data_IF_796520101911
#
_entry.id   IF_796520101911
#
_cell.length_a   1.000
_cell.length_b   1.000
_cell.length_c   1.000
_cell.angle_alpha   90.00
_cell.angle_beta   90.00
_cell.angle_gamma   90.00
#
_symmetry.space_group_name_H-M   'P 1'
#
loop_
_entity.id
_entity.type
_entity.pdbx_description
1 polymer ?
#
# COMPACT_ATOMS: atom_id res chain seq x y z
N UNK A 1 -20.14 8.16 18.72
CA UNK A 1 -19.58 8.12 16.73
C UNK A 1 -20.37 6.84 16.47
N UNK A 2 -20.75 7.07 14.99
CA UNK A 2 -21.18 5.90 14.22
C UNK A 2 -20.59 4.75 14.77
N UNK A 3 -21.22 3.76 15.23
CA UNK A 3 -20.59 1.78 15.15
C UNK A 3 -20.35 1.58 13.63
N UNK A 4 -21.23 2.15 12.99
CA UNK A 4 -20.86 1.96 11.02
C UNK A 4 -19.87 2.55 10.97
N UNK A 5 -19.50 3.54 10.95
CA UNK A 5 -18.25 4.53 10.64
C UNK A 5 -16.94 3.97 10.91
N UNK A 6 -16.95 2.94 12.57
CA UNK A 6 -16.06 2.72 13.16
C UNK A 6 -15.96 1.37 12.48
N UNK A 7 -16.28 0.40 12.56
CA UNK A 7 -16.60 -0.80 11.73
C UNK A 7 -16.06 -0.72 9.67
N UNK A 8 -16.75 0.34 9.12
CA UNK A 8 -16.12 0.25 7.93
C UNK A 8 -14.58 0.92 7.99
N UNK A 9 -14.28 2.14 8.30
CA UNK A 9 -12.75 2.10 8.16
C UNK A 9 -11.89 1.23 8.94
N UNK A 10 -12.22 0.46 9.72
CA UNK A 10 -11.11 -0.56 10.17
C UNK A 10 -11.47 -1.45 9.13
N UNK A 11 -12.22 -2.31 8.81
CA UNK A 11 -12.30 -3.20 7.61
C UNK A 11 -12.42 -3.30 6.66
N UNK A 12 -12.46 -2.21 6.03
CA UNK A 12 -11.89 -1.27 4.62
C UNK A 12 -10.27 -1.22 4.65
N UNK A 13 -9.13 -1.00 5.54
CA UNK A 13 -8.01 -1.09 6.13
C UNK A 13 -7.70 -2.58 6.22
N UNK A 14 -8.49 -3.28 6.64
CA UNK A 14 -7.64 -4.80 7.06
C UNK A 14 -8.31 -5.66 5.95
N UNK A 15 -9.28 -5.48 5.25
CA UNK A 15 -9.37 -6.40 3.93
C UNK A 15 -8.40 -5.74 2.72
N UNK A 16 -8.37 -4.53 2.68
CA UNK A 16 -6.92 -3.72 1.42
C UNK A 16 -5.64 -4.33 1.83
N UNK A 17 -5.34 -4.41 3.01
CA UNK A 17 -4.46 -4.46 3.63
C UNK A 17 -3.90 -6.10 3.63
N UNK A 18 -4.65 -7.11 4.35
CA UNK A 18 -4.62 -8.33 3.85
C UNK A 18 -4.22 -8.61 2.66
N UNK A 19 -5.45 -8.36 1.78
CA UNK A 19 -5.21 -8.49 0.62
C UNK A 19 -4.00 -7.90 -0.16
N UNK A 20 -3.04 -7.02 0.22
CA UNK A 20 -1.91 -6.79 -0.50
C UNK A 20 -0.54 -7.50 -0.04
N UNK A 21 -0.77 -7.72 1.40
CA UNK A 21 0.31 -8.61 2.13
C UNK A 21 0.05 -9.95 1.36
N UNK A 22 -0.92 -10.70 1.21
CA UNK A 22 -0.67 -11.91 0.75
C UNK A 22 -0.40 -11.76 -0.95
N UNK A 23 -0.66 -10.62 -1.57
CA UNK A 23 -0.21 -10.90 -2.90
C UNK A 23 1.34 -10.57 -2.83
N UNK A 24 1.88 -9.40 -2.31
CA UNK A 24 3.60 -9.27 -1.49
C UNK A 24 4.25 -10.60 -1.30
N UNK A 25 3.14 -11.52 -0.51
CA UNK A 25 4.14 -12.25 0.45
C UNK A 25 4.07 -13.58 -0.70
N UNK A 26 3.36 -13.98 -0.96
CA UNK A 26 3.05 -15.22 -2.04
C UNK A 26 3.00 -15.43 -3.62
N UNK A 27 3.01 -14.34 -4.39
CA UNK A 27 3.06 -13.77 -5.64
C UNK A 27 3.81 -11.95 -5.73
N UNK A 28 4.99 -11.41 -5.29
CA UNK A 28 5.87 -10.37 -5.38
C UNK A 28 6.17 -10.31 -7.08
N UNK A 29 6.20 -11.00 -7.42
CA UNK A 29 6.53 -10.64 -9.14
C UNK A 29 5.21 -10.38 -10.06
N UNK A 30 4.25 -10.75 -9.65
CA UNK A 30 2.86 -10.59 -10.05
C UNK A 30 2.39 -9.28 -9.94
N UNK A 31 2.17 -9.49 -8.21
CA UNK A 31 2.48 -7.65 -7.76
C UNK A 31 2.69 -6.62 -7.66
N UNK A 32 4.41 -6.76 -8.26
CA UNK A 32 4.85 -5.89 -8.97
C UNK A 32 4.55 -5.36 -10.13
N UNK A 33 4.53 -6.79 -11.19
CA UNK A 33 4.43 -6.20 -12.37
C UNK A 33 3.06 -5.79 -12.58
N UNK A 34 1.82 -6.41 -11.83
CA UNK A 34 0.83 -5.38 -11.98
C UNK A 34 0.90 -3.59 -11.64
N UNK A 35 1.96 -3.59 -11.24
CA UNK A 35 2.17 -2.10 -10.35
C UNK A 35 2.37 -1.04 -12.04
N UNK A 36 2.47 -2.12 -12.86
CA UNK A 36 3.46 -1.08 -13.93
C UNK A 36 3.17 -2.30 -15.17
N UNK A 37 2.79 -1.46 -16.76
CA UNK A 37 2.66 -2.60 -17.60
C UNK A 37 3.86 -3.47 -18.49
N UNK A 38 4.87 -2.94 -18.12
CA UNK A 38 5.92 -3.41 -18.77
C UNK A 38 7.62 -3.00 -17.63
N UNK A 39 7.69 -3.79 -16.57
CA UNK A 39 8.42 -3.18 -15.96
C UNK A 39 9.81 -4.03 -16.16
N UNK A 40 9.80 -5.33 -17.04
CA UNK A 40 11.22 -5.61 -17.11
C UNK A 40 12.04 -4.80 -18.30
N UNK A 41 11.49 -4.06 -18.89
CA UNK A 41 11.58 -3.10 -20.22
C UNK A 41 12.53 -1.78 -19.19
N UNK A 42 11.95 -1.30 -18.07
CA UNK A 42 12.33 -0.37 -17.45
C UNK A 42 13.79 -0.70 -16.73
N UNK A 43 13.67 -2.14 -16.02
CA UNK A 43 14.67 -2.27 -15.01
C UNK A 43 15.71 -2.51 -16.52
N UNK A 44 15.74 -2.93 -17.49
CA UNK A 44 16.81 -3.00 -18.49
C UNK A 44 17.23 -1.60 -19.32
N UNK A 45 16.48 -0.52 -19.05
CA UNK A 45 17.09 0.71 -19.17
C UNK A 45 17.66 1.40 -18.43
N UNK A 46 17.34 1.18 -16.98
CA UNK A 46 17.77 1.84 -16.06
C UNK A 46 19.00 0.88 -15.71
N UNK A 47 19.80 -0.21 -16.07
CA UNK A 47 20.86 -1.19 -16.45
C UNK A 47 20.41 -1.87 -14.73
N UNK A 48 19.39 -1.93 -14.50
CA UNK A 48 19.02 -2.97 -12.95
C UNK A 48 19.24 -4.52 -13.55
N UNK A 49 20.49 -5.15 -13.13
CA UNK A 49 20.28 -6.89 -13.01
C UNK A 49 19.39 -7.38 -12.88
N UNK A 50 19.04 -8.64 -13.74
CA UNK A 50 17.76 -9.91 -13.11
C UNK A 50 18.16 -9.57 -11.43
N UNK A 51 19.95 -9.97 -11.17
CA UNK A 51 19.96 -10.41 -9.76
C UNK A 51 19.05 -9.20 -8.56
N UNK A 52 19.29 -7.82 -8.91
CA UNK A 52 18.73 -6.61 -8.26
C UNK A 52 17.50 -6.65 -8.43
N UNK A 53 16.88 -7.30 -9.66
CA UNK A 53 15.42 -7.15 -9.59
C UNK A 53 14.74 -8.15 -8.55
N UNK A 54 15.53 -9.37 -8.82
CA UNK A 54 15.34 -10.42 -7.71
C UNK A 54 15.07 -10.43 -6.02
N UNK A 55 16.37 -9.52 -6.11
CA UNK A 55 16.33 -9.01 -4.99
C UNK A 55 15.23 -8.48 -4.19
N UNK A 56 15.36 -7.00 -5.44
CA UNK A 56 13.77 -6.58 -4.94
C UNK A 56 12.37 -7.29 -4.57
N UNK A 57 12.42 -8.38 -5.68
CA UNK A 57 11.13 -9.27 -5.23
C UNK A 57 11.44 -10.00 -4.16
N UNK A 58 12.32 -10.21 -3.61
CA UNK A 58 12.24 -11.09 -2.12
C UNK A 58 12.62 -9.51 -0.90
N UNK A 59 13.03 -8.67 -0.95
CA UNK A 59 12.34 -7.73 -0.01
C UNK A 59 10.72 -7.30 -0.15
N UNK A 60 10.28 -7.16 -1.31
CA UNK A 60 8.79 -7.31 -1.38
C UNK A 60 8.24 -8.24 -0.66
N UNK A 61 8.70 -9.40 -0.65
CA UNK A 61 8.43 -10.87 0.04
C UNK A 61 8.08 -10.68 1.43
N UNK A 62 9.43 -9.83 1.66
CA UNK A 62 9.63 -10.01 3.32
C UNK A 62 8.77 -8.49 3.93
N UNK A 63 8.45 -7.77 3.66
CA UNK A 63 7.44 -6.45 3.85
C UNK A 63 6.24 -7.30 3.60
N UNK A 64 5.64 -7.96 2.39
CA UNK A 64 4.40 -8.64 2.62
C UNK A 64 3.95 -9.64 3.49
N UNK A 65 5.38 -10.22 4.02
CA UNK A 65 5.02 -11.16 5.35
C UNK A 65 4.72 -10.42 6.36
N UNK A 66 5.50 -9.68 6.67
CA UNK A 66 5.56 -8.67 8.21
C UNK A 66 4.37 -7.92 7.84
N UNK A 67 3.85 -7.98 7.26
CA UNK A 67 2.34 -6.67 6.86
C UNK A 67 1.17 -7.86 7.31
N UNK A 68 1.43 -8.81 6.46
CA UNK A 68 0.55 -10.22 6.49
C UNK A 68 0.51 -10.75 8.38
N UNK A 69 1.64 -11.31 9.02
CA UNK A 69 1.72 -11.06 10.16
C UNK A 69 1.13 -10.20 11.54
N UNK A 70 0.98 -8.78 10.87
CA UNK A 70 0.39 -8.13 11.94
C UNK A 70 -1.31 -7.61 11.13
N UNK A 71 -1.37 -7.82 10.45
CA UNK A 71 -2.56 -7.83 9.95
C UNK A 71 -3.72 -8.93 10.46
N UNK A 72 -2.76 -10.44 10.51
CA UNK A 72 -3.54 -11.43 10.60
C UNK A 72 -3.83 -10.83 12.62
N UNK A 73 -2.55 -10.47 13.07
CA UNK A 73 -2.63 -10.25 14.91
C UNK A 73 -3.68 -9.22 14.74
N UNK A 74 -3.60 -8.15 14.20
CA UNK A 74 -4.74 -7.40 14.39
C UNK A 74 -6.16 -7.47 14.07
N UNK A 75 -6.25 -8.45 13.28
CA UNK A 75 -7.82 -9.34 12.75
C UNK A 75 -8.17 -10.03 14.10
N UNK A 76 -7.01 -10.92 14.17
CA UNK A 76 -7.37 -11.76 15.23
C UNK A 76 -7.68 -11.18 16.88
N UNK A 77 -7.35 -10.49 17.45
CA UNK A 77 -7.30 -9.70 18.52
C UNK A 77 -8.40 -8.70 17.91
N UNK A 78 -9.17 -8.05 16.84
CA UNK A 78 -9.87 -7.11 16.83
C UNK A 78 -10.38 -5.66 17.41
N UNK A 79 -9.14 -5.67 18.29
CA UNK A 79 -8.93 -3.86 18.87
C UNK A 79 -9.18 -2.84 18.15
N UNK A 80 -10.09 -2.16 18.27
CA UNK A 80 -10.62 -1.51 18.20
C UNK A 80 -10.02 0.14 19.05
N UNK A 81 -9.44 0.65 19.04
CA UNK A 81 -8.87 1.57 19.89
C UNK A 81 -8.57 2.51 19.02
N UNK A 82 -8.21 3.83 19.77
CA UNK A 82 -8.08 5.36 19.06
C UNK A 82 -6.84 4.86 18.38
N UNK A 83 -5.80 4.17 19.28
CA UNK A 83 -4.39 4.48 18.87
C UNK A 83 -3.91 3.63 17.71
N UNK A 84 -5.05 2.83 17.48
CA UNK A 84 -4.78 1.84 16.44
C UNK A 84 -5.41 2.57 14.78
N UNK A 85 -6.59 3.29 15.03
CA UNK A 85 -6.56 4.07 14.00
C UNK A 85 -5.46 5.20 13.68
N UNK A 86 -5.17 5.76 14.51
CA UNK A 86 -3.95 6.45 14.28
C UNK A 86 -2.63 6.13 13.64
N UNK A 87 -2.31 4.92 13.93
CA UNK A 87 -1.39 3.71 13.50
C UNK A 87 -2.16 3.67 12.03
N UNK A 88 -2.88 2.89 11.79
CA UNK A 88 -3.50 2.91 10.17
C UNK A 88 -3.26 4.26 9.29
N UNK A 89 -3.92 5.86 10.24
CA UNK A 89 -3.68 6.58 8.88
C UNK A 89 -2.13 7.15 9.08
N UNK A 90 -1.56 7.01 9.77
CA UNK A 90 -0.01 7.27 9.41
C UNK A 90 0.80 6.02 8.59
N UNK A 91 0.52 4.76 8.98
CA UNK A 91 0.87 4.42 7.58
C UNK A 91 0.22 4.35 6.27
N UNK A 92 -0.79 4.65 6.15
CA UNK A 92 -1.65 4.80 5.16
C UNK A 92 -0.96 5.79 4.67
N UNK A 93 -0.83 7.41 4.99
CA UNK A 93 0.03 8.64 4.54
C UNK A 93 1.37 8.33 4.28
N UNK A 94 2.13 7.48 4.89
CA UNK A 94 3.40 7.16 4.52
C UNK A 94 3.65 6.58 3.13
N UNK A 95 2.82 5.56 2.79
CA UNK A 95 2.52 4.15 1.65
C UNK A 95 2.26 5.82 0.33
N UNK A 96 1.13 6.22 0.56
CA UNK A 96 1.08 7.50 -0.03
C UNK A 96 2.17 8.02 -0.55
N UNK A 97 2.78 8.36 0.43
CA UNK A 97 4.05 9.44 0.16
C UNK A 97 5.34 9.15 -0.54
N UNK A 98 4.95 7.32 -0.67
CA UNK A 98 6.23 6.79 -1.11
C UNK A 98 5.69 6.31 -2.29
N UNK A 99 4.47 6.02 -2.72
CA UNK A 99 4.20 5.65 -3.87
C UNK A 99 3.63 7.36 -5.03
N UNK A 100 3.55 8.47 -4.59
CA UNK A 100 3.88 9.79 -5.24
C UNK A 100 5.22 10.16 -5.49
N UNK A 101 6.14 9.74 -4.68
CA UNK A 101 7.65 9.77 -4.45
C UNK A 101 8.10 9.09 -6.13
N UNK A 102 7.97 7.96 -5.92
CA UNK A 102 7.84 7.04 -6.98
C UNK A 102 7.55 7.43 -8.47
N UNK A 103 6.24 7.90 -8.52
CA UNK A 103 5.59 8.20 -9.49
C UNK A 103 6.09 9.46 -9.83
N UNK A 104 6.78 10.52 -9.06
CA UNK A 104 7.31 11.60 -9.27
C UNK A 104 8.72 11.38 -10.40
N UNK A 105 9.38 10.20 -9.44
CA UNK A 105 10.78 9.79 -10.16
C UNK A 105 10.64 9.34 -11.52
N UNK A 106 9.64 8.29 -11.79
CA UNK A 106 9.17 7.71 -12.95
C UNK A 106 8.81 8.56 -14.14
N UNK A 107 7.71 10.01 -13.82
CA UNK A 107 7.41 10.89 -14.81
C UNK A 107 8.39 11.47 -15.03
N UNK A 108 9.46 11.92 -14.25
CA UNK A 108 10.58 12.93 -14.43
C UNK A 108 11.70 12.49 -15.80
N UNK A 109 11.62 10.98 -15.94
CA UNK A 109 12.05 10.38 -17.22
C UNK A 109 11.47 9.89 -18.12
N UNK A 110 11.36 10.62 -19.63
CA UNK A 110 10.86 10.52 -20.49
C UNK A 110 10.82 9.05 -21.20
N UNK A 111 12.18 8.62 -21.04
CA UNK A 111 12.24 6.72 -21.43
C UNK A 111 11.40 6.04 -20.55
N UNK A 112 11.36 6.51 -19.47
CA UNK A 112 10.76 5.57 -18.18
C UNK A 112 9.12 5.41 -18.67
N UNK A 113 8.18 6.83 -18.91
CA UNK A 113 7.16 7.13 -19.07
C UNK A 113 6.48 6.86 -20.98
N UNK A 114 7.68 6.52 -21.45
CA UNK A 114 7.73 5.78 -22.74
C UNK A 114 7.59 3.87 -22.75
N UNK A 115 8.32 3.46 -21.86
CA UNK A 115 7.94 2.26 -21.98
C UNK A 115 6.91 1.50 -21.02
N UNK A 116 6.96 2.39 -19.78
CA UNK A 116 5.94 1.98 -18.61
C UNK A 116 4.42 2.34 -19.00
N UNK A 117 3.86 3.43 -20.23
CA UNK A 117 3.17 3.62 -20.84
C UNK A 117 1.62 4.29 -19.58
N UNK A 118 1.43 3.70 -19.06
CA UNK A 118 0.31 3.65 -18.05
C UNK A 118 0.18 3.25 -16.33
N UNK A 119 0.24 4.47 -15.46
CA UNK A 119 0.48 4.11 -14.31
C UNK A 119 -0.95 4.30 -13.52
N UNK A 120 -1.96 3.81 -13.84
CA UNK A 120 -3.04 3.93 -13.97
C UNK A 120 -3.51 3.16 -12.49
N UNK A 121 -2.62 2.03 -12.47
CA UNK A 121 -2.92 1.26 -10.76
C UNK A 121 -2.04 2.02 -10.05
N UNK A 122 -0.95 2.45 -10.23
CA UNK A 122 -0.49 3.54 -9.04
C UNK A 122 -1.36 4.59 -8.44
N UNK A 123 -1.76 5.74 -9.61
CA UNK A 123 -2.38 6.29 -9.38
C UNK A 123 -3.65 5.35 -8.25
N UNK A 124 -4.64 4.76 -8.76
CA UNK A 124 -5.92 3.67 -8.17
C UNK A 124 -5.24 3.83 -6.81
N UNK A 125 -3.71 3.18 -7.01
CA UNK A 125 -3.43 2.77 -5.33
C UNK A 125 -3.50 4.19 -4.47
N UNK A 126 -2.99 5.04 -4.71
CA UNK A 126 -2.87 6.46 -3.91
C UNK A 126 -3.83 6.73 -3.52
N UNK A 127 -4.43 6.34 -4.68
CA UNK A 127 -6.77 6.99 -3.90
C UNK A 127 -7.51 6.20 -3.31
N UNK A 128 -7.06 4.99 -3.41
CA UNK A 128 -7.56 4.12 -2.08
C UNK A 128 -7.19 4.15 -0.98
N UNK A 129 -5.79 3.93 -1.17
CA UNK A 129 -5.23 4.36 0.51
C UNK A 129 -5.11 5.53 1.09
N UNK A 130 -5.52 6.69 0.02
CA UNK A 130 -5.75 8.04 0.55
C UNK A 130 -7.66 7.49 1.30
N UNK A 131 -7.96 7.45 0.86
CA UNK A 131 -9.31 7.52 1.24
C UNK A 131 -9.71 6.57 2.48
N UNK A 132 -8.59 5.33 2.03
CA UNK A 132 -8.55 4.67 3.90
C UNK A 132 -8.03 5.21 5.03
N UNK A 133 -7.24 6.18 4.24
CA UNK A 133 -6.33 6.54 5.27
C UNK A 133 -6.73 8.12 6.16
N UNK A 134 -7.74 8.85 5.40
CA UNK A 134 -8.79 9.98 5.28
C UNK A 134 -9.84 9.22 6.11
N UNK A 135 -10.63 7.98 6.20
CA UNK A 135 -11.63 7.34 6.80
C UNK A 135 -10.70 6.81 8.07
N UNK A 136 -9.90 6.90 8.44
CA UNK A 136 -9.33 6.03 9.68
C UNK A 136 -8.73 7.64 10.82
N UNK A 137 -8.27 8.33 9.77
CA UNK A 137 -7.98 9.81 10.61
C UNK A 137 -9.26 10.56 10.78
N UNK A 138 -10.64 10.56 10.48
CA UNK A 138 -11.59 11.19 10.69
C UNK A 138 -12.45 10.22 11.99
N UNK A 139 -12.10 9.11 12.38
CA UNK A 139 -12.58 8.07 13.39
C UNK A 139 -12.11 8.65 14.65
N UNK A 140 -10.35 8.63 14.69
CA UNK A 140 -9.24 8.92 15.33
C UNK A 140 -9.95 10.24 15.81
N UNK A 141 -9.92 11.35 15.29
CA UNK A 141 -10.54 12.77 15.39
C UNK A 141 -11.83 12.68 16.40
N UNK A 142 -12.66 12.35 15.97
CA UNK A 142 -14.04 11.76 16.50
C UNK A 142 -14.37 10.92 17.50
N UNK A 143 -13.27 10.37 18.01
CA UNK A 143 -13.41 9.18 19.10
C UNK A 143 -13.32 9.90 20.66
N UNK A 144 -12.90 10.86 20.55
CA UNK A 144 -13.35 11.92 22.03
C UNK A 144 -14.50 12.26 22.11
N UNK A 145 -15.48 12.21 21.07
CA UNK A 145 -16.98 12.96 21.51
C UNK A 145 -18.01 11.21 21.69
N UNK A 146 -17.20 10.40 22.04
CA UNK A 146 -18.03 9.45 22.40
C UNK A 146 -18.20 8.71 23.85
N UNK A 147 -17.58 9.43 24.84
CA UNK A 147 -17.77 9.44 26.68
C UNK A 147 -17.90 10.64 26.91
#
# INVERSE_FOLDING_TARGET
MDRILINISFWSFQVINTLTACLMTFIPKQFHESLFKNPALVYEKLGISSIAVEMFHNVIRGHGTVLLAVSIFVFLQGIKSRSVYLLIFIVCVLSVYSHIMTLIQHLNSEDIVRVIGNFGSLYFTIFITSTVGIMNCIVYFRWRNSH
#
